data_IF_003162023272
#
_entry.id   IF_003162023272
#
_cell.length_a   1.000
_cell.length_b   1.000
_cell.length_c   1.000
_cell.angle_alpha   90.00
_cell.angle_beta   90.00
_cell.angle_gamma   90.00
#
_symmetry.space_group_name_H-M   'P 1'
#
loop_
_entity.id
_entity.type
_entity.pdbx_description
1 polymer ?
#
# COMPACT_ATOMS: atom_id res chain seq x y z
N UNK A 1 -3.83 -11.41 8.35
CA UNK A 1 -3.57 -10.54 7.84
C UNK A 1 -2.84 -9.68 7.11
N UNK A 2 -2.15 -9.85 5.97
CA UNK A 2 -1.83 -8.81 4.94
C UNK A 2 -2.69 -8.10 4.81
N UNK A 3 -2.24 -7.11 4.35
CA UNK A 3 -3.57 -5.85 3.74
C UNK A 3 -2.87 -5.30 2.67
N UNK A 4 -3.36 -5.51 1.38
CA UNK A 4 -2.84 -4.80 0.49
C UNK A 4 -3.71 -4.03 0.11
N UNK A 5 -3.51 -2.80 -0.69
CA UNK A 5 -4.14 -1.52 -1.19
C UNK A 5 -3.62 -1.10 -2.24
N UNK A 6 -4.45 -0.56 -3.22
CA UNK A 6 -3.94 -0.16 -4.53
C UNK A 6 -4.44 1.41 -4.58
N UNK A 7 -3.89 2.23 -5.03
CA UNK A 7 -4.80 3.53 -5.88
C UNK A 7 -4.01 3.89 -6.78
N UNK A 8 -4.75 4.22 -7.59
CA UNK A 8 -4.41 4.69 -8.96
C UNK A 8 -4.49 6.42 -9.10
N UNK A 9 -3.43 7.01 -9.49
CA UNK A 9 -3.53 8.55 -9.34
C UNK A 9 -2.71 9.41 -10.66
N UNK A 10 -3.12 10.23 -10.24
CA UNK A 10 -2.40 11.22 -11.57
C UNK A 10 -1.08 12.05 -11.05
N UNK A 11 -0.74 12.07 -10.00
CA UNK A 11 0.66 12.85 -9.46
C UNK A 11 2.05 11.99 -9.19
N UNK A 12 2.84 11.67 -9.88
CA UNK A 12 3.83 10.89 -9.88
C UNK A 12 4.71 11.46 -8.57
N UNK A 13 4.96 12.85 -9.02
CA UNK A 13 5.77 13.63 -8.00
C UNK A 13 5.22 13.30 -6.68
N UNK A 14 3.76 13.89 -6.49
CA UNK A 14 3.33 13.56 -5.15
C UNK A 14 3.25 12.36 -4.57
N UNK A 15 3.30 11.18 -5.19
CA UNK A 15 4.17 9.94 -4.77
C UNK A 15 5.27 9.66 -4.21
N UNK A 16 6.03 10.56 -4.88
CA UNK A 16 7.37 10.00 -4.58
C UNK A 16 7.82 11.07 -3.49
N UNK A 17 7.09 12.18 -3.97
CA UNK A 17 7.62 13.32 -2.47
C UNK A 17 6.76 12.99 -0.95
N UNK A 18 5.45 12.57 -1.21
CA UNK A 18 5.37 11.53 -0.05
C UNK A 18 6.45 10.77 0.77
N UNK A 19 6.95 9.81 0.02
CA UNK A 19 7.42 8.53 0.29
C UNK A 19 8.92 8.90 0.82
N UNK A 20 9.58 10.16 -0.05
CA UNK A 20 10.78 10.59 0.44
C UNK A 20 10.72 11.59 1.79
N UNK A 21 9.98 12.29 1.92
CA UNK A 21 9.66 12.93 3.35
C UNK A 21 9.47 11.73 4.39
N UNK A 22 9.27 10.50 4.66
CA UNK A 22 8.86 9.47 5.14
C UNK A 22 10.58 8.90 5.73
N UNK A 23 10.94 8.74 4.38
CA UNK A 23 12.37 8.34 4.50
C UNK A 23 13.32 9.59 5.44
N UNK A 24 13.22 10.92 4.85
CA UNK A 24 14.19 12.30 5.18
C UNK A 24 13.66 11.91 7.02
N UNK A 25 12.60 11.71 7.52
CA UNK A 25 12.10 11.39 8.90
C UNK A 25 12.75 10.74 9.54
N UNK A 26 13.57 9.85 8.82
CA UNK A 26 14.32 8.89 9.79
C UNK A 26 13.23 7.43 9.85
N UNK A 27 11.83 7.80 8.87
CA UNK A 27 10.72 6.54 9.26
C UNK A 27 10.77 5.48 7.95
N UNK A 28 11.40 5.53 7.24
CA UNK A 28 11.94 4.46 6.12
C UNK A 28 12.71 4.84 5.55
N UNK A 29 12.94 3.66 5.11
CA UNK A 29 14.02 3.56 3.89
C UNK A 29 13.67 3.03 2.45
N UNK A 30 14.78 3.04 0.41
CA UNK A 30 14.68 3.10 0.11
C UNK A 30 14.98 1.16 0.04
N UNK A 31 14.08 0.48 -0.15
CA UNK A 31 14.49 -1.01 0.11
C UNK A 31 14.96 -1.83 -1.40
N UNK A 32 14.46 -1.04 -2.63
CA UNK A 32 14.47 -1.57 -3.69
C UNK A 32 13.69 -1.19 -4.86
N UNK A 33 14.80 -1.15 -5.92
CA UNK A 33 14.38 -0.50 -7.39
C UNK A 33 14.23 -0.96 -8.50
N UNK A 34 13.38 -0.96 -9.48
CA UNK A 34 13.56 -1.43 -10.86
C UNK A 34 13.80 -0.35 -11.87
N UNK A 35 14.11 -0.84 -12.85
CA UNK A 35 14.32 0.16 -14.55
C UNK A 35 15.02 1.81 -13.49
N UNK A 36 14.93 2.15 -12.33
CA UNK A 36 15.05 3.27 -11.98
C UNK A 36 16.84 3.23 -11.07
N UNK A 37 17.35 4.39 -10.84
CA UNK A 37 18.60 4.50 -10.59
C UNK A 37 19.02 4.56 -9.09
N UNK A 38 19.07 3.84 -8.21
CA UNK A 38 19.32 3.36 -7.04
C UNK A 38 21.21 3.29 -6.51
N UNK A 39 21.24 4.52 -5.67
CA UNK A 39 22.81 4.46 -5.27
C UNK A 39 23.45 3.47 -4.12
N UNK A 40 22.20 2.35 -3.34
CA UNK A 40 22.58 1.64 -2.46
C UNK A 40 22.12 2.25 -1.16
N UNK A 41 22.05 3.48 -1.20
CA UNK A 41 22.10 4.39 0.42
C UNK A 41 20.54 3.99 1.44
N UNK A 42 20.05 3.44 0.69
CA UNK A 42 18.42 3.47 1.70
C UNK A 42 17.74 4.90 1.05
N UNK A 43 17.99 5.87 0.81
CA UNK A 43 17.67 6.83 0.29
C UNK A 43 17.31 7.16 -1.19
N UNK A 44 16.28 8.16 -1.49
CA UNK A 44 16.01 8.61 -3.11
C UNK A 44 15.84 10.25 -2.63
N UNK A 45 16.89 10.06 -3.89
CA UNK A 45 16.59 11.29 -5.11
C UNK A 45 15.47 11.29 -5.82
N UNK A 46 14.42 12.74 -5.09
CA UNK A 46 12.93 12.61 -6.03
C UNK A 46 13.48 12.80 -7.19
N UNK A 47 14.24 13.55 -7.83
CA UNK A 47 14.52 14.52 -8.98
C UNK A 47 15.02 13.29 -10.42
N UNK A 48 15.80 12.04 -9.50
CA UNK A 48 16.66 11.25 -10.58
C UNK A 48 15.46 10.23 -10.79
N UNK A 49 14.97 10.01 -9.84
CA UNK A 49 13.84 8.91 -9.35
C UNK A 49 12.73 9.61 -10.27
N UNK A 50 12.21 10.68 -10.44
CA UNK A 50 11.25 11.78 -11.47
C UNK A 50 11.78 11.65 -12.64
N UNK A 51 13.09 11.80 -12.95
CA UNK A 51 13.78 11.51 -14.77
C UNK A 51 13.63 10.29 -15.02
N UNK A 52 14.05 9.25 -14.15
CA UNK A 52 14.33 7.70 -14.48
C UNK A 52 12.46 6.90 -14.99
N UNK A 53 11.61 7.74 -14.12
CA UNK A 53 10.17 7.59 -14.92
C UNK A 53 9.68 8.22 -15.86
N UNK A 54 9.95 9.57 -15.76
CA UNK A 54 9.46 9.47 -16.92
C UNK A 54 10.20 9.73 -18.47
N UNK A 55 11.67 8.67 -18.28
CA UNK A 55 12.23 8.31 -19.35
C UNK A 55 11.58 6.66 -19.99
N UNK A 56 10.70 6.39 -19.09
CA UNK A 56 10.25 5.32 -19.45
C UNK A 56 9.03 5.32 -20.04
N UNK A 57 8.48 6.53 -19.56
CA UNK A 57 7.05 7.13 -20.20
C UNK A 57 6.83 8.17 -21.41
N UNK A 58 6.40 7.48 -22.28
CA UNK A 58 5.73 8.24 -23.74
C UNK A 58 5.42 9.22 -23.74
N UNK A 59 6.13 10.31 -24.59
CA UNK A 59 5.28 11.68 -24.64
C UNK A 59 4.03 11.43 -24.62
N UNK A 60 3.75 11.08 -25.36
CA UNK A 60 2.46 11.28 -25.93
C UNK A 60 1.21 9.86 -25.54
N UNK A 61 1.59 9.67 -24.17
CA UNK A 61 0.70 8.79 -22.38
C UNK A 61 -0.40 9.76 -23.10
N UNK A 62 -1.77 9.39 -22.85
CA UNK A 62 -3.00 9.45 -22.93
C UNK A 62 -3.43 9.28 -21.97
N UNK A 63 -3.23 8.72 -20.66
CA UNK A 63 -3.69 8.26 -19.57
C UNK A 63 -3.48 9.33 -18.48
N UNK A 64 -4.79 9.03 -17.87
CA UNK A 64 -5.52 10.32 -17.05
C UNK A 64 -4.61 10.07 -15.94
N UNK A 65 -4.08 8.93 -15.39
CA UNK A 65 -3.78 8.23 -14.35
C UNK A 65 -2.71 7.02 -14.36
N UNK A 66 -1.60 7.58 -14.91
CA UNK A 66 -0.54 6.96 -14.91
C UNK A 66 0.31 6.10 -13.87
N UNK A 67 -0.12 6.57 -12.21
CA UNK A 67 0.62 6.56 -11.34
C UNK A 67 0.20 5.32 -11.12
N UNK A 68 0.05 4.27 -10.23
CA UNK A 68 -0.05 3.22 -9.68
C UNK A 68 0.96 3.08 -8.27
N UNK A 69 0.34 3.34 -6.92
CA UNK A 69 0.55 3.17 -5.34
C UNK A 69 0.39 2.17 -5.05
N UNK A 70 0.50 0.78 -4.47
CA UNK A 70 0.34 -0.25 -3.86
C UNK A 70 1.02 0.07 -2.10
N UNK A 71 -0.28 -0.37 -1.19
CA UNK A 71 0.25 -0.19 0.14
C UNK A 71 0.62 -1.70 0.29
N UNK A 72 1.50 -2.51 0.60
CA UNK A 72 1.65 -4.09 1.44
C UNK A 72 1.84 -3.52 2.82
N UNK A 73 0.70 -3.89 3.91
CA UNK A 73 0.94 -4.16 5.29
C UNK A 73 0.61 -5.73 5.69
N UNK A 74 1.47 -5.99 6.13
CA UNK A 74 1.86 -7.32 7.12
C UNK A 74 1.22 -7.17 8.77
N UNK A 75 0.99 -8.45 9.00
CA UNK A 75 0.14 -8.34 10.11
C UNK A 75 1.00 -7.74 11.55
N UNK A 76 1.23 -7.09 12.59
CA UNK A 76 2.27 -6.48 13.23
C UNK A 76 2.87 -7.74 13.55
N UNK A 77 2.49 -8.88 13.85
CA UNK A 77 3.66 -9.96 14.58
C UNK A 77 4.25 -10.62 13.45
N UNK A 78 3.59 -10.21 12.15
CA UNK A 78 4.75 -10.82 10.81
C UNK A 78 6.28 -9.80 10.96
N UNK A 79 7.13 -10.52 11.87
CA UNK A 79 8.53 -9.79 11.48
C UNK A 79 9.23 -10.74 10.20
N UNK A 80 8.94 -9.49 9.00
CA UNK A 80 10.13 -10.01 8.25
C UNK A 80 11.00 -8.84 7.79
N UNK A 81 12.35 -9.77 7.49
CA UNK A 81 13.30 -9.14 6.99
C UNK A 81 13.35 -8.22 5.50
N UNK A 82 14.13 -7.37 5.40
CA UNK A 82 14.14 -6.31 4.27
C UNK A 82 14.34 -7.54 3.01
N UNK A 83 15.00 -8.13 2.78
CA UNK A 83 14.99 -9.68 1.79
C UNK A 83 13.79 -10.41 1.57
N UNK A 84 12.95 -10.48 2.53
CA UNK A 84 11.43 -10.87 2.37
C UNK A 84 10.79 -10.28 2.43
N UNK A 85 10.61 -9.15 2.36
CA UNK A 85 9.89 -7.81 1.83
C UNK A 85 9.85 -7.20 0.73
N UNK A 86 11.33 -7.45 0.13
CA UNK A 86 11.77 -7.53 -1.36
C UNK A 86 11.21 -8.21 -2.14
N UNK A 87 11.40 -9.63 -1.95
CA UNK A 87 11.17 -10.69 -2.72
C UNK A 87 9.21 -10.39 -2.68
N UNK A 88 8.99 -10.29 -1.43
CA UNK A 88 6.89 -10.18 -1.56
C UNK A 88 7.05 -9.08 -2.67
N UNK A 89 7.75 -7.79 -2.60
CA UNK A 89 7.27 -6.79 -3.36
C UNK A 89 7.13 -6.83 -5.20
N UNK A 90 8.57 -8.21 -5.34
CA UNK A 90 8.78 -8.43 -6.41
C UNK A 90 8.08 -9.46 -7.13
N UNK A 91 7.38 -10.39 -6.09
CA UNK A 91 6.38 -11.23 -6.67
C UNK A 91 5.67 -10.97 -6.47
N UNK A 92 4.65 -9.62 -6.11
CA UNK A 92 3.90 -8.99 -6.34
C UNK A 92 3.29 -8.67 -7.30
N UNK A 93 4.37 -7.98 -7.90
CA UNK A 93 4.13 -6.96 -8.53
C UNK A 93 4.03 -7.61 -10.25
N UNK A 94 5.10 -9.15 -9.75
CA UNK A 94 5.02 -10.06 -11.15
C UNK A 94 4.11 -10.18 -11.31
N UNK A 95 3.36 -11.03 -10.89
CA UNK A 95 1.86 -11.49 -10.40
C UNK A 95 0.98 -10.55 -10.91
N UNK A 96 1.39 -9.23 -10.68
CA UNK A 96 0.12 -8.41 -10.93
C UNK A 96 0.27 -7.51 -12.12
N UNK A 97 1.49 -8.23 -12.78
CA UNK A 97 1.52 -7.91 -14.59
C UNK A 97 2.31 -6.73 -14.33
N UNK A 98 2.86 -5.86 -13.33
CA UNK A 98 3.93 -4.42 -13.63
C UNK A 98 5.29 -5.08 -12.96
N UNK A 99 6.06 -6.52 -12.92
CA UNK A 99 7.21 -6.36 -12.76
C UNK A 99 8.15 -6.17 -13.38
N UNK A 100 7.86 -5.51 -15.07
CA UNK A 100 8.90 -5.26 -16.17
C UNK A 100 8.86 -3.25 -15.97
N UNK A 101 7.82 -2.99 -14.87
CA UNK A 101 7.37 -1.56 -15.15
C UNK A 101 8.61 -0.57 -14.26
N UNK A 102 8.73 0.69 -14.23
CA UNK A 102 9.93 0.94 -13.37
C UNK A 102 9.33 0.94 -11.77
N UNK A 103 9.87 0.89 -11.17
CA UNK A 103 9.54 1.02 -9.29
C UNK A 103 10.58 1.03 -8.55
N UNK A 104 9.59 1.71 -7.07
CA UNK A 104 10.00 2.05 -6.41
C UNK A 104 9.55 1.11 -4.54
N UNK A 105 10.34 0.42 -4.20
CA UNK A 105 9.75 0.00 -2.93
C UNK A 105 10.29 0.53 -1.87
N UNK A 106 9.61 1.58 -1.06
CA UNK A 106 10.27 2.09 0.24
C UNK A 106 9.72 1.22 1.04
N UNK A 107 10.22 0.86 2.68
CA UNK A 107 9.58 0.60 3.76
C UNK A 107 9.93 1.57 4.46
N UNK A 108 8.28 1.56 5.08
CA UNK A 108 7.93 2.63 6.13
C UNK A 108 8.01 1.84 7.46
N UNK A 109 8.53 2.51 8.67
CA UNK A 109 8.14 2.11 9.73
C UNK A 109 7.42 3.27 11.01
N UNK A 110 6.98 4.02 10.36
CA UNK A 110 6.13 5.58 11.37
C UNK A 110 5.40 5.05 12.04
N UNK A 111 4.72 3.35 11.92
CA UNK A 111 3.67 2.82 13.05
C UNK A 111 4.59 1.94 13.58
N UNK A 112 3.55 1.42 14.87
CA UNK A 112 4.22 0.22 15.21
C UNK A 112 3.75 -0.86 14.39
N UNK A 113 4.33 -0.95 13.12
CA UNK A 113 4.36 -2.13 11.91
C UNK A 113 4.87 -1.55 10.98
N UNK A 114 6.18 -2.85 10.20
CA UNK A 114 6.79 -2.27 9.21
C UNK A 114 5.42 -2.24 8.02
N UNK A 115 5.62 -1.86 6.76
CA UNK A 115 4.77 -1.94 5.92
C UNK A 115 5.90 -1.39 4.31
N UNK A 116 5.13 -1.59 2.91
CA UNK A 116 5.92 -1.48 2.32
C UNK A 116 4.98 -0.39 1.41
N UNK A 117 5.35 0.78 0.32
CA UNK A 117 4.93 1.64 -0.84
C UNK A 117 5.48 1.32 -1.37
N UNK A 118 5.07 0.76 -2.49
CA UNK A 118 5.73 0.45 -4.09
C UNK A 118 4.64 1.83 -4.86
N UNK A 119 5.48 2.67 -5.52
CA UNK A 119 5.25 3.34 -6.70
C UNK A 119 6.00 3.02 -7.63
N UNK A 120 4.74 2.64 -8.95
CA UNK A 120 4.88 2.46 -10.24
C UNK A 120 4.55 3.55 -11.05
N UNK A 121 4.19 2.93 -12.66
CA UNK A 121 3.57 3.88 -13.43
C UNK A 121 2.63 3.03 -13.99
N UNK A 122 1.62 3.01 -14.67
CA UNK A 122 0.58 2.58 -15.16
C UNK A 122 0.33 2.40 -16.98
N UNK A 123 1.95 2.40 -17.21
CA UNK A 123 1.89 2.93 -18.77
C UNK A 123 2.48 1.70 -19.37
N UNK A 124 2.53 1.22 -20.94
CA UNK A 124 3.55 0.69 -21.25
C UNK A 124 4.32 1.75 -22.27
N UNK A 125 5.48 1.14 -22.66
CA UNK A 125 6.43 1.63 -23.42
C UNK A 125 6.27 2.37 -24.92
N UNK A 126 4.65 2.21 -24.84
CA UNK A 126 3.68 2.65 -26.31
C UNK A 126 2.55 3.50 -25.54
N UNK A 127 2.78 4.06 -24.54
CA UNK A 127 1.87 5.06 -23.99
C UNK A 127 0.34 4.69 -23.70
N UNK A 128 0.39 3.06 -23.57
CA UNK A 128 -1.19 2.35 -23.52
C UNK A 128 -1.06 2.41 -21.60
N UNK A 129 -2.36 2.05 -21.16
CA UNK A 129 -2.68 1.65 -20.18
C UNK A 129 -2.56 0.35 -20.19
N UNK A 130 -1.82 0.10 -18.89
CA UNK A 130 -1.83 -1.68 -18.53
C UNK A 130 -3.26 -2.20 -17.80
N UNK A 131 -2.91 -3.22 -17.84
CA UNK A 131 -4.38 -4.42 -17.57
C UNK A 131 -4.66 -3.86 -16.21
N UNK A 132 -6.03 -3.58 -16.03
CA UNK A 132 -6.53 -3.08 -14.86
C UNK A 132 -7.83 -3.53 -14.59
N UNK A 133 -8.43 -4.66 -15.43
CA UNK A 133 -9.18 -5.71 -15.09
C UNK A 133 -9.42 -6.72 -13.85
N UNK A 134 -10.16 -6.12 -13.46
CA UNK A 134 -10.23 -7.12 -11.69
C UNK A 134 -9.04 -7.18 -10.99
N UNK A 135 -8.13 -5.71 -11.08
CA UNK A 135 -7.18 -5.36 -10.49
C UNK A 135 -6.68 -5.79 -8.85
N UNK A 136 -8.18 -5.32 -8.01
CA UNK A 136 -8.49 -5.60 -6.58
C UNK A 136 -8.88 -6.92 -6.39
N UNK A 137 -9.31 -7.96 -7.00
CA UNK A 137 -9.37 -9.24 -7.26
C UNK A 137 -8.50 -9.81 -7.51
N UNK A 138 -7.69 -9.58 -8.21
CA UNK A 138 -6.15 -10.42 -8.70
C UNK A 138 -5.22 -10.06 -7.03
N UNK A 139 -5.28 -8.67 -7.36
CA UNK A 139 -4.21 -7.99 -5.71
C UNK A 139 -4.60 -9.18 -4.64
N UNK A 140 -6.32 -9.45 -4.13
CA UNK A 140 -6.61 -10.08 -3.26
C UNK A 140 -6.03 -11.87 -3.43
N UNK A 141 -6.50 -12.23 -4.43
CA UNK A 141 -5.67 -13.74 -4.88
C UNK A 141 -4.20 -13.49 -4.72
N UNK A 142 -3.71 -12.94 -5.00
CA UNK A 142 -1.46 -12.74 -5.00
C UNK A 142 -1.32 -12.55 -3.43
N UNK A 143 -2.20 -11.59 -2.52
CA UNK A 143 -1.85 -11.45 -1.36
C UNK A 143 -1.98 -13.03 -0.64
N UNK A 144 -3.25 -13.20 -0.70
CA UNK A 144 -2.96 -14.57 -0.06
C UNK A 144 -2.39 -15.83 -0.47
N UNK A 145 -1.73 -16.18 -1.70
CA UNK A 145 -0.63 -16.68 -1.87
C UNK A 145 0.86 -16.39 -1.33
N UNK A 146 1.00 -15.12 -1.21
CA UNK A 146 2.34 -14.51 -0.64
C UNK A 146 2.03 -15.05 0.66
N UNK A 147 0.77 -14.73 1.46
CA UNK A 147 1.01 -14.91 2.79
C UNK A 147 1.10 -16.47 2.79
N UNK A 148 0.73 -17.90 2.20
CA UNK A 148 0.96 -18.70 2.10
C UNK A 148 2.20 -18.90 1.88
N UNK A 149 2.87 -18.75 0.85
CA UNK A 149 4.06 -18.52 0.97
C UNK A 149 5.19 -18.28 1.67
N UNK A 150 5.38 -17.33 2.26
CA UNK A 150 5.91 -16.66 3.19
C UNK A 150 5.63 -17.50 4.82
N UNK A 151 4.61 -18.30 4.78
CA UNK A 151 4.10 -18.54 6.58
C UNK A 151 3.27 -16.62 6.78
N UNK A 152 2.90 -16.41 6.39
CA UNK A 152 2.53 -15.09 7.29
C UNK A 152 1.11 -14.85 7.53
N UNK A 153 0.59 -14.37 8.61
CA UNK A 153 -0.84 -14.31 9.28
C UNK A 153 -2.11 -14.25 8.18
N UNK A 154 -3.07 -15.50 7.90
CA UNK A 154 -3.64 -15.34 6.92
C UNK A 154 -4.79 -14.90 6.93
N UNK A 155 -5.58 -13.63 6.33
CA UNK A 155 -7.15 -14.00 5.89
C UNK A 155 -8.05 -14.75 6.52
N UNK A 156 -8.16 -14.63 7.82
CA UNK A 156 -9.05 -15.57 8.44
C UNK A 156 -10.62 -14.93 8.03
N UNK A 157 -11.37 -16.17 7.69
CA UNK A 157 -12.93 -15.21 7.14
C UNK A 157 -13.48 -14.91 9.18
N UNK A 158 -13.30 -14.31 9.60
CA UNK A 158 -13.79 -13.61 10.66
C UNK A 158 -15.15 -13.08 10.54
N UNK A 159 -15.87 -13.67 11.21
CA UNK A 159 -17.13 -12.76 11.64
C UNK A 159 -17.08 -11.48 11.99
N UNK A 160 -17.41 -10.30 11.21
CA UNK A 160 -17.36 -9.06 11.86
C UNK A 160 -17.80 -8.70 13.14
N UNK A 161 -18.87 -9.28 13.10
CA UNK A 161 -19.67 -9.48 14.51
C UNK A 161 -18.74 -9.61 15.93
N UNK A 162 -18.42 -10.59 15.78
CA UNK A 162 -17.66 -11.21 17.25
C UNK A 162 -16.73 -10.42 17.68
N UNK A 163 -15.70 -10.22 17.28
CA UNK A 163 -14.37 -9.86 17.21
C UNK A 163 -14.19 -8.08 17.81
N UNK A 164 -14.89 -7.52 17.49
CA UNK A 164 -14.71 -5.80 17.98
C UNK A 164 -15.60 -5.28 19.17
N UNK A 165 -15.38 -5.84 20.59
CA UNK A 165 -16.01 -5.30 21.24
C UNK A 165 -16.17 -3.49 21.24
N UNK A 166 -16.79 -2.83 21.69
CA UNK A 166 -17.07 -1.20 21.66
C UNK A 166 -15.87 -1.52 23.03
N UNK A 167 -15.03 -0.38 22.70
CA UNK A 167 -14.35 -0.22 23.52
C UNK A 167 -14.05 1.52 23.77
N UNK A 168 -14.40 2.32 25.07
CA UNK A 168 -14.02 3.48 25.14
C UNK A 168 -12.48 4.42 24.62
N UNK A 169 -12.63 5.28 24.36
CA UNK A 169 -11.69 5.55 23.61
C UNK A 169 -10.97 6.87 25.06
N UNK A 170 -10.10 6.19 24.79
CA UNK A 170 -8.99 6.95 26.12
C UNK A 170 -7.87 7.50 25.71
N UNK A 171 -7.94 9.42 26.06
CA UNK A 171 -7.46 10.30 25.51
C UNK A 171 -5.96 10.75 25.97
N UNK A 172 -5.24 9.66 26.93
CA UNK A 172 -4.28 9.42 27.70
C UNK A 172 -2.93 8.60 27.00
N UNK A 173 -3.57 7.71 26.14
CA UNK A 173 -2.88 6.69 25.83
C UNK A 173 -2.14 6.93 24.28
N UNK A 174 -3.02 8.36 23.56
CA UNK A 174 -2.41 8.35 22.36
C UNK A 174 -2.94 7.61 21.39
N UNK A 175 -2.47 8.02 19.88
CA UNK A 175 -3.30 7.31 18.82
C UNK A 175 -4.70 7.26 19.06
N UNK A 176 -5.88 8.44 18.46
CA UNK A 176 -6.85 8.94 19.09
C UNK A 176 -7.87 8.53 17.71
N UNK A 177 -6.74 8.69 16.71
CA UNK A 177 -7.45 8.63 15.42
C UNK A 177 -8.16 7.31 14.98
N UNK A 178 -6.82 6.24 15.63
CA UNK A 178 -7.12 4.96 15.45
C UNK A 178 -8.47 4.51 16.47
N UNK A 179 -8.30 5.21 17.64
CA UNK A 179 -8.79 4.61 18.66
C UNK A 179 -10.75 5.01 18.15
N UNK A 180 -10.98 6.13 17.71
CA UNK A 180 -12.12 6.92 17.18
C UNK A 180 -12.54 5.59 16.07
N UNK A 181 -11.52 5.57 15.57
CA UNK A 181 -12.33 5.04 14.25
C UNK A 181 -12.37 4.00 14.54
N UNK A 182 -11.74 2.45 15.27
CA UNK A 182 -12.38 1.69 15.97
C UNK A 182 -14.02 1.40 16.82
N UNK A 183 -14.34 2.40 17.49
CA UNK A 183 -15.33 2.63 18.40
C UNK A 183 -16.76 2.62 16.99
N UNK A 184 -16.15 3.65 15.76
CA UNK A 184 -17.29 4.08 14.73
C UNK A 184 -17.28 2.60 13.83
N UNK A 185 -16.52 1.91 13.85
CA UNK A 185 -16.67 0.49 13.20
C UNK A 185 -17.21 -0.17 14.04
N UNK A 186 -16.59 -0.62 15.70
CA UNK A 186 -17.93 -1.59 16.47
C UNK A 186 -19.50 -0.73 16.06
N UNK A 187 -19.53 0.31 16.05
CA UNK A 187 -21.36 0.32 15.97
C UNK A 187 -22.14 -0.05 14.99
N UNK A 188 -21.09 0.63 13.94
CA UNK A 188 -22.03 0.59 12.63
C UNK A 188 -21.83 -1.23 12.11
N UNK A 189 -20.64 -1.51 12.67
CA UNK A 189 -20.82 -3.64 12.41
C UNK A 189 -22.00 -4.16 13.32
N UNK A 190 -22.33 -3.61 14.58
CA UNK A 190 -23.00 -4.13 15.71
C UNK A 190 -24.46 -3.63 16.01
N UNK A 191 -24.69 -2.52 15.43
CA UNK A 191 -25.61 -1.46 15.90
C UNK A 191 -26.59 -1.76 14.77
N UNK A 192 -27.85 -2.56 14.61
CA UNK A 192 -29.25 -2.72 13.93
C UNK A 192 -30.26 -1.42 13.99
N UNK A 193 -29.93 -0.32 12.89
CA UNK A 193 -30.36 0.66 13.03
C UNK A 193 -32.09 0.57 12.40
N UNK A 194 -32.93 0.61 12.58
CA UNK A 194 -34.64 0.78 12.20
C UNK A 194 -34.97 1.57 11.13
N UNK A 195 -33.90 2.35 10.87
CA UNK A 195 -34.16 3.43 9.40
C UNK A 195 -33.24 4.24 9.16
N UNK A 196 -32.64 4.65 8.20
CA UNK A 196 -31.80 5.48 7.19
C UNK A 196 -31.53 6.86 7.92
N UNK A 197 -32.57 7.22 8.77
CA UNK A 197 -32.71 8.78 9.62
C UNK A 197 -31.71 8.37 10.63
N UNK A 198 -31.95 7.18 11.27
CA UNK A 198 -30.80 7.08 12.98
C UNK A 198 -29.59 6.84 12.22
N UNK A 199 -29.39 6.47 11.24
CA UNK A 199 -28.37 5.93 11.06
C UNK A 199 -27.31 7.33 10.80
N UNK A 200 -27.80 8.44 9.88
CA UNK A 200 -27.44 9.43 9.64
C UNK A 200 -27.30 10.73 10.95
N UNK A 201 -27.78 10.48 11.90
CA UNK A 201 -27.52 11.10 13.55
C UNK A 201 -26.33 10.69 14.06
N UNK A 202 -25.23 9.59 13.75
CA UNK A 202 -24.14 9.45 14.34
C UNK A 202 -23.50 10.18 13.32
#
# INVERSE_FOLDING_TARGET
EMVAKISVGKSLYGALAYNGEKINEAKGRLLTTNRIYNDGTGTVDIRKAMEGFLACMPEHTRVEKPVLHISLNPYPDDVLTDTELQDIAREYLEKLGYGDQPYLVFKHEDINRHHLHIVTINVDEKGRRLNQDFLFRRSDRIRRELERKYGLHPAERKNPRLENPLRKVDASVGDMKRQVGNTVKALNGQYRFQTMGEYRAL
#
